data_IF_639954867747
#
_entry.id   IF_639954867747
#
_cell.length_a   1.000
_cell.length_b   1.000
_cell.length_c   1.000
_cell.angle_alpha   90.00
_cell.angle_beta   90.00
_cell.angle_gamma   90.00
#
_symmetry.space_group_name_H-M   'P 1'
#
loop_
_entity.id
_entity.type
_entity.pdbx_description
1 polymer ?
#
# COMPACT_ATOMS: atom_id res chain seq x y z
N UNK A 1 -0.83 7.50 1.81
CA UNK A 1 -1.36 6.97 2.60
C UNK A 1 -1.37 7.16 3.91
N UNK A 2 -2.06 7.60 5.00
CA UNK A 2 -1.74 8.32 5.97
C UNK A 2 -2.11 7.48 7.12
N UNK A 3 -1.38 7.20 8.39
CA UNK A 3 -0.99 6.85 9.36
C UNK A 3 -0.85 7.44 10.58
N UNK A 4 -2.49 7.24 11.24
CA UNK A 4 -2.27 8.12 12.76
C UNK A 4 -1.09 6.95 13.94
N UNK A 5 -0.52 7.59 14.41
CA UNK A 5 0.39 7.45 15.86
C UNK A 5 1.61 6.69 15.20
N UNK A 6 2.24 6.70 14.39
CA UNK A 6 3.35 5.82 13.55
C UNK A 6 4.64 6.58 14.70
N UNK A 7 4.76 6.28 15.60
CA UNK A 7 5.92 6.48 16.68
C UNK A 7 7.42 6.01 16.43
N UNK A 8 7.38 6.84 15.49
CA UNK A 8 9.05 6.80 15.08
C UNK A 8 10.12 5.58 14.64
N UNK A 9 8.63 4.38 14.20
CA UNK A 9 9.57 3.46 14.51
C UNK A 9 8.85 3.46 12.28
N UNK A 10 9.90 2.69 11.65
CA UNK A 10 10.06 2.22 10.56
C UNK A 10 8.78 1.19 10.31
N UNK A 11 7.79 1.96 9.48
CA UNK A 11 7.32 1.16 9.14
C UNK A 11 7.42 0.64 7.54
N UNK A 12 6.50 -0.43 7.08
CA UNK A 12 6.16 -1.51 6.10
C UNK A 12 4.95 -1.15 5.52
N UNK A 13 5.32 -0.59 3.98
CA UNK A 13 3.80 -0.39 3.65
C UNK A 13 3.76 -1.61 2.15
N UNK A 14 2.92 -2.42 2.21
CA UNK A 14 2.41 -3.11 1.05
C UNK A 14 1.29 -2.99 0.80
N UNK A 15 1.24 -3.09 -0.98
CA UNK A 15 0.46 -2.65 -1.97
C UNK A 15 0.63 -4.04 -2.82
N UNK A 16 -1.10 -4.25 -2.97
CA UNK A 16 -1.25 -5.49 -3.49
C UNK A 16 -2.24 -5.04 -4.20
N UNK A 17 -2.54 -5.65 -5.21
CA UNK A 17 -3.45 -5.29 -6.64
C UNK A 17 -4.22 -6.80 -6.60
N UNK A 18 -5.23 -6.86 -6.45
CA UNK A 18 -6.38 -8.08 -6.78
C UNK A 18 -5.00 -9.67 -6.03
N UNK A 19 -5.13 -9.36 -4.80
CA UNK A 19 -3.98 -10.24 -3.98
C UNK A 19 -2.66 -9.70 -4.61
N UNK A 20 -2.12 -10.12 -5.42
CA UNK A 20 -1.08 -9.57 -5.83
C UNK A 20 -0.17 -8.76 -5.60
N UNK A 21 0.73 -8.50 -4.53
CA UNK A 21 1.61 -8.16 -3.70
C UNK A 21 2.31 -7.08 -5.39
N UNK A 22 2.02 -5.68 -5.50
CA UNK A 22 2.81 -5.22 -6.60
C UNK A 22 4.40 -3.66 -6.03
N UNK A 23 4.09 -3.57 -5.09
CA UNK A 23 4.88 -2.53 -4.35
C UNK A 23 4.83 -2.83 -2.96
N UNK A 24 6.17 -2.25 -2.63
CA UNK A 24 6.47 -2.44 -0.75
C UNK A 24 7.24 -1.19 -0.74
N UNK A 25 7.27 -0.47 0.32
CA UNK A 25 7.57 0.55 0.73
C UNK A 25 7.99 0.26 2.09
N UNK A 26 9.56 1.20 3.20
CA UNK A 26 9.19 1.88 4.21
C UNK A 26 9.80 3.20 4.56
N UNK A 27 9.20 3.54 5.62
CA UNK A 27 8.84 4.77 6.08
C UNK A 27 8.85 5.10 7.36
N UNK A 28 9.87 5.71 7.96
CA UNK A 28 9.11 6.32 9.36
C UNK A 28 8.48 7.69 9.36
N UNK A 29 8.39 8.31 8.51
CA UNK A 29 7.28 9.20 8.74
C UNK A 29 6.69 9.87 7.29
N UNK A 30 5.74 10.94 7.80
CA UNK A 30 4.77 11.75 7.15
C UNK A 30 3.98 10.73 5.84
N UNK A 31 3.51 11.47 4.86
CA UNK A 31 2.33 11.12 4.07
C UNK A 31 3.08 10.28 3.31
N UNK A 32 3.28 8.72 3.30
CA UNK A 32 3.73 7.86 2.60
C UNK A 32 2.98 7.40 1.05
N UNK A 33 3.69 7.86 -0.32
CA UNK A 33 3.23 7.67 -1.57
C UNK A 33 4.37 6.26 -2.04
N UNK A 34 3.19 5.46 -2.24
CA UNK A 34 3.63 4.25 -3.01
C UNK A 34 3.67 4.04 -3.94
N UNK A 35 4.45 4.68 -5.47
CA UNK A 35 4.44 3.98 -6.86
C UNK A 35 4.51 2.91 -6.93
N UNK A 36 3.45 2.54 -8.09
CA UNK A 36 3.59 1.26 -8.96
C UNK A 36 2.91 1.04 -9.98
N UNK A 37 3.46 0.29 -10.96
CA UNK A 37 3.66 0.30 -12.08
C UNK A 37 1.94 -0.22 -12.68
N UNK A 38 1.38 0.13 -13.68
CA UNK A 38 0.18 0.06 -13.65
C UNK A 38 0.01 -0.89 -15.10
N UNK A 39 1.25 -0.81 -15.94
CA UNK A 39 1.65 -1.59 -17.44
C UNK A 39 1.96 -3.16 -17.01
N UNK A 40 0.66 -3.38 -17.33
CA UNK A 40 0.39 -5.02 -17.49
C UNK A 40 -0.82 -5.81 -16.61
N UNK A 41 -0.95 -4.69 -15.88
CA UNK A 41 -2.45 -5.14 -15.30
C UNK A 41 -3.62 -4.60 -16.64
N UNK A 42 -4.37 -5.58 -16.93
CA UNK A 42 -5.52 -5.57 -17.35
C UNK A 42 -6.47 -4.12 -17.28
N UNK A 43 -7.31 -3.77 -18.18
CA UNK A 43 -7.64 -2.42 -17.74
C UNK A 43 -8.81 -2.95 -17.52
N UNK A 44 -10.10 -2.11 -16.38
CA UNK A 44 -10.73 -3.09 -15.13
C UNK A 44 -10.45 -2.55 -13.78
N UNK A 45 -11.93 -2.64 -13.05
CA UNK A 45 -11.88 -2.59 -11.65
C UNK A 45 -11.16 -3.23 -11.02
N UNK A 46 -10.01 -3.25 -10.56
CA UNK A 46 -9.14 -3.84 -9.31
C UNK A 46 -9.43 -3.54 -7.71
N UNK A 47 -8.83 -4.41 -7.05
CA UNK A 47 -9.09 -4.23 -5.39
C UNK A 47 -7.38 -4.16 -5.05
N UNK A 48 -7.25 -2.91 -5.00
CA UNK A 48 -6.09 -1.90 -4.21
C UNK A 48 -5.89 -2.17 -2.71
N UNK A 49 -5.20 -2.97 -2.62
CA UNK A 49 -5.11 -3.54 -1.01
C UNK A 49 -4.01 -2.53 -0.46
N UNK A 50 -4.09 -1.80 0.82
CA UNK A 50 -2.72 -1.60 1.52
C UNK A 50 -2.48 -1.91 2.51
N UNK A 51 -1.42 -2.24 2.91
CA UNK A 51 -1.39 -2.68 4.39
C UNK A 51 0.15 -2.43 4.50
N UNK A 52 -0.27 -1.70 5.95
CA UNK A 52 1.26 -1.43 7.49
C UNK A 52 1.35 -1.83 8.15
N UNK A 53 2.72 -2.28 8.24
CA UNK A 53 3.30 -3.44 9.39
C UNK A 53 4.27 -1.97 10.36
N UNK A 54 3.68 -2.21 11.37
CA UNK A 54 5.32 -1.05 11.83
C UNK A 54 6.48 -2.08 12.86
N UNK A 55 6.94 -1.39 13.08
CA UNK A 55 8.45 -2.16 13.66
C UNK A 55 8.15 -3.26 14.64
N UNK A 56 6.73 -2.70 15.81
CA UNK A 56 6.51 -3.65 17.32
C UNK A 56 5.14 -4.87 16.18
N UNK A 57 5.52 -4.72 14.80
CA UNK A 57 4.70 -6.02 14.28
C UNK A 57 3.26 -5.75 14.31
N UNK A 58 2.83 -4.52 14.52
CA UNK A 58 1.23 -4.51 14.22
C UNK A 58 1.14 -4.45 13.01
N UNK A 59 0.01 -4.85 12.27
CA UNK A 59 -0.40 -4.33 11.01
C UNK A 59 -1.61 -3.30 11.01
N UNK A 60 -1.95 -2.37 9.98
CA UNK A 60 -3.13 -2.44 9.59
C UNK A 60 -3.49 -2.34 7.66
N UNK A 61 -4.62 -2.70 7.76
CA UNK A 61 -5.32 -2.60 6.12
C UNK A 61 -6.18 -2.08 6.07
N UNK A 62 -6.39 -1.52 4.65
CA UNK A 62 -7.28 -1.24 4.11
C UNK A 62 -7.60 -1.12 2.13
N UNK A 63 -8.68 -1.59 1.74
CA UNK A 63 -8.46 -1.56 0.71
C UNK A 63 -9.41 -0.64 -0.46
N UNK A 64 -9.02 -0.48 -1.60
CA UNK A 64 -9.69 0.53 -2.43
C UNK A 64 -10.29 0.27 -4.11
N UNK A 65 -11.31 0.39 -4.37
CA UNK A 65 -11.36 -0.11 -5.80
C UNK A 65 -10.68 1.15 -7.07
N UNK A 66 -10.14 0.57 -7.64
CA UNK A 66 -9.22 1.28 -8.46
C UNK A 66 -9.63 0.80 -10.35
N UNK A 67 -10.53 1.56 -11.10
CA UNK A 67 -10.27 1.47 -12.17
C UNK A 67 -8.81 1.77 -13.09
N UNK A 68 -7.88 0.83 -13.44
CA UNK A 68 -7.26 0.78 -14.05
C UNK A 68 -7.45 1.07 -15.67
N UNK A 69 -6.85 2.04 -16.48
CA UNK A 69 -6.91 2.22 -17.82
C UNK A 69 -5.93 2.65 -18.10
N UNK A 70 -5.41 2.03 -18.74
CA UNK A 70 -3.75 2.04 -19.61
C UNK A 70 -4.15 2.27 -21.00
#
# INVERSE_FOLDING_TARGET
>A
MWVNGASSNVNTYTLSVDGRQVATQVSGSGPVSVPWTTTGITNGTHIVTATVRDAAGKSGTTSVNVTVRN
#
